data_IF_482162963788
#
_entry.id   IF_482162963788
#
_cell.length_a   1.000
_cell.length_b   1.000
_cell.length_c   1.000
_cell.angle_alpha   90.00
_cell.angle_beta   90.00
_cell.angle_gamma   90.00
#
_symmetry.space_group_name_H-M   'P 1'
#
loop_
_entity.id
_entity.type
_entity.pdbx_description
1 polymer ?
#
# COMPACT_ATOMS: atom_id res chain seq x y z
N UNK A 1 47.47 17.37 -45.14
CA UNK A 1 47.55 18.92 -45.85
C UNK A 1 46.14 18.84 -46.08
N UNK A 2 45.54 20.04 -45.30
CA UNK A 2 46.24 21.74 -45.12
C UNK A 2 45.30 22.03 -44.06
N UNK A 3 45.12 22.11 -42.59
CA UNK A 3 45.37 23.45 -41.47
C UNK A 3 45.07 24.66 -41.81
N UNK A 4 45.45 25.36 -41.26
CA UNK A 4 44.55 26.79 -40.26
C UNK A 4 43.26 27.02 -40.87
N UNK A 5 42.68 27.77 -39.84
CA UNK A 5 43.52 28.59 -38.71
C UNK A 5 42.47 30.11 -38.34
N UNK A 6 42.31 30.62 -37.20
CA UNK A 6 41.31 31.73 -36.64
C UNK A 6 41.25 32.61 -37.35
N UNK A 7 40.24 33.63 -36.74
CA UNK A 7 40.32 34.68 -36.01
C UNK A 7 39.03 35.91 -35.87
N UNK A 8 38.72 36.18 -35.02
CA UNK A 8 37.73 37.44 -34.62
C UNK A 8 37.49 38.49 -35.21
N UNK A 9 36.25 39.20 -35.28
CA UNK A 9 36.51 40.48 -34.98
C UNK A 9 35.30 40.75 -34.10
N UNK A 10 35.69 41.91 -33.10
CA UNK A 10 35.76 42.69 -31.63
C UNK A 10 34.23 43.70 -32.05
N UNK A 11 33.31 43.48 -30.57
CA UNK A 11 32.89 44.59 -29.77
C UNK A 11 31.89 45.74 -31.25
N UNK A 12 30.48 45.82 -30.50
CA UNK A 12 29.91 47.27 -30.24
C UNK A 12 28.98 46.58 -29.23
N UNK A 13 29.02 46.61 -28.27
CA UNK A 13 28.20 47.71 -26.92
C UNK A 13 26.92 48.26 -27.22
N UNK A 14 26.00 47.78 -26.28
CA UNK A 14 24.50 48.47 -25.63
C UNK A 14 23.70 47.50 -25.04
N UNK A 15 24.45 47.57 -23.99
CA UNK A 15 23.28 47.82 -22.26
C UNK A 15 22.01 47.65 -22.36
N UNK A 16 21.31 47.25 -22.11
CA UNK A 16 20.36 47.33 -20.53
C UNK A 16 19.68 45.99 -20.16
N UNK A 17 20.40 45.71 -19.07
CA UNK A 17 18.80 45.18 -18.34
C UNK A 17 19.11 44.69 -16.75
N UNK A 18 19.16 44.99 -15.53
CA UNK A 18 19.97 43.64 -14.77
C UNK A 18 18.27 43.49 -13.60
N UNK A 19 17.92 42.27 -13.32
CA UNK A 19 17.69 41.97 -12.13
C UNK A 19 17.76 40.20 -12.07
N UNK A 20 18.76 40.19 -11.23
CA UNK A 20 18.95 38.60 -10.62
C UNK A 20 19.68 38.49 -9.16
N UNK A 21 18.93 38.72 -7.76
CA UNK A 21 19.59 38.63 -6.42
C UNK A 21 20.49 37.55 -6.29
N UNK A 22 21.25 37.80 -5.51
CA UNK A 22 21.97 36.58 -4.91
C UNK A 22 22.21 37.26 -3.73
N UNK A 23 20.99 36.32 -2.89
CA UNK A 23 21.35 36.29 -1.13
C UNK A 23 22.44 35.66 -0.61
N UNK A 24 23.02 36.99 -0.08
CA UNK A 24 24.74 36.15 0.67
C UNK A 24 24.81 35.89 2.10
N UNK A 25 24.90 34.54 2.06
CA UNK A 25 25.69 33.99 3.80
C UNK A 25 26.19 35.18 4.49
N UNK A 26 25.70 35.43 5.68
CA UNK A 26 26.48 36.13 6.85
C UNK A 26 26.25 35.33 8.29
N UNK A 27 27.26 34.40 8.80
CA UNK A 27 27.41 34.08 10.26
C UNK A 27 27.26 35.08 10.76
N UNK A 28 26.51 35.15 12.17
CA UNK A 28 26.50 36.02 13.66
C UNK A 28 26.94 34.96 14.72
N UNK A 29 27.75 35.16 15.41
CA UNK A 29 28.11 34.66 16.36
C UNK A 29 27.31 34.67 17.95
N UNK A 30 26.70 34.12 19.11
CA UNK A 30 26.45 34.17 20.16
C UNK A 30 26.79 35.14 21.25
N UNK A 31 25.80 36.39 21.63
CA UNK A 31 26.74 37.11 22.26
C UNK A 31 25.84 36.87 23.86
N UNK A 32 26.64 36.73 25.05
CA UNK A 32 26.51 35.90 26.17
C UNK A 32 25.98 37.59 26.88
N UNK A 33 24.82 37.67 27.71
CA UNK A 33 24.42 39.05 28.24
C UNK A 33 24.03 38.36 29.81
N UNK A 34 24.98 38.68 31.12
CA UNK A 34 24.83 38.38 32.07
C UNK A 34 23.25 39.20 32.64
N UNK A 35 22.52 38.39 32.74
CA UNK A 35 20.95 39.39 33.38
C UNK A 35 21.35 38.79 34.92
N UNK A 36 21.18 40.32 35.94
CA UNK A 36 21.31 40.05 37.18
C UNK A 36 19.48 39.95 37.36
N UNK A 37 19.34 38.62 38.27
CA UNK A 37 18.37 38.49 39.48
C UNK A 37 18.40 39.92 40.06
N UNK A 38 16.76 40.70 39.74
CA UNK A 38 16.34 41.35 41.08
C UNK A 38 14.60 41.09 41.01
N UNK A 39 14.63 40.28 42.38
CA UNK A 39 13.19 39.43 42.65
C UNK A 39 12.12 40.70 43.16
N UNK A 40 11.10 41.59 41.96
CA UNK A 40 10.19 42.69 42.65
C UNK A 40 9.18 41.72 42.73
N UNK A 41 8.75 41.50 44.09
CA UNK A 41 7.05 41.13 44.08
C UNK A 41 6.29 42.09 43.16
N UNK A 42 5.33 41.70 42.26
CA UNK A 42 4.22 42.62 42.35
C UNK A 42 2.74 41.90 42.06
N UNK A 43 2.09 41.64 42.62
CA UNK A 43 0.43 41.54 42.35
C UNK A 43 0.21 41.25 40.91
N UNK A 44 -0.04 40.08 40.62
CA UNK A 44 -0.81 40.04 39.61
C UNK A 44 -2.59 39.44 40.01
N UNK A 45 -3.13 40.48 39.49
CA UNK A 45 -4.56 40.28 39.88
C UNK A 45 -4.71 38.83 38.72
N UNK A 46 -5.42 37.74 39.84
CA UNK A 46 -6.25 36.68 39.05
C UNK A 46 -6.40 36.46 37.55
N UNK A 47 -5.59 36.69 36.96
CA UNK A 47 -6.15 35.88 34.80
C UNK A 47 -7.43 35.04 35.88
N UNK A 48 -8.76 35.39 35.50
CA UNK A 48 -9.63 33.96 35.21
C UNK A 48 -9.38 33.21 34.54
N UNK A 49 -9.55 32.04 34.94
CA UNK A 49 -9.32 31.02 33.69
C UNK A 49 -10.58 30.96 32.81
N UNK A 50 -10.01 31.48 31.20
CA UNK A 50 -10.38 31.18 30.52
C UNK A 50 -11.15 29.69 30.02
N UNK A 51 -11.90 28.99 30.18
CA UNK A 51 -12.45 27.69 29.95
C UNK A 51 -11.44 27.99 28.16
N UNK A 52 -11.31 26.66 28.27
CA UNK A 52 -10.79 26.18 26.93
C UNK A 52 -11.85 26.24 25.64
N UNK A 53 -11.68 27.30 25.16
CA UNK A 53 -13.12 27.24 24.22
C UNK A 53 -12.74 25.82 23.00
N UNK A 54 -14.16 24.97 23.55
CA UNK A 54 -14.32 23.79 23.03
C UNK A 54 -14.52 23.74 21.68
N UNK A 55 -12.77 23.27 20.88
CA UNK A 55 -12.44 23.50 19.39
C UNK A 55 -13.58 22.57 18.71
N UNK A 56 -14.04 23.20 17.99
CA UNK A 56 -15.45 22.41 17.13
C UNK A 56 -14.89 21.12 16.92
N UNK A 57 -14.88 20.14 17.44
CA UNK A 57 -15.11 18.70 17.45
C UNK A 57 -15.18 18.22 15.59
N UNK A 58 -14.14 18.24 15.06
CA UNK A 58 -14.86 17.31 13.36
C UNK A 58 -15.50 16.50 13.02
N UNK A 59 -16.01 16.31 12.19
CA UNK A 59 -16.79 15.41 12.05
C UNK A 59 -16.36 13.82 12.28
N UNK A 60 -17.21 12.92 13.53
CA UNK A 60 -16.73 11.88 13.45
C UNK A 60 -16.80 10.48 12.58
N UNK A 61 -17.53 10.75 11.21
CA UNK A 61 -17.61 9.93 10.32
C UNK A 61 -17.28 10.47 8.91
N UNK A 62 -16.37 9.55 8.36
CA UNK A 62 -15.93 9.76 6.83
C UNK A 62 -17.06 10.63 6.05
N UNK A 63 -17.36 11.49 5.14
CA UNK A 63 -18.22 12.17 4.37
C UNK A 63 -18.71 10.85 3.25
N UNK A 64 -20.21 11.36 3.15
CA UNK A 64 -20.31 10.35 2.48
C UNK A 64 -21.12 10.82 1.35
N UNK A 65 -21.21 10.74 0.08
CA UNK A 65 -21.83 11.55 -1.12
C UNK A 65 -22.94 9.96 -1.52
N UNK A 66 -23.91 10.60 -1.64
CA UNK A 66 -24.80 10.35 -2.02
C UNK A 66 -25.01 9.58 -3.49
N UNK A 67 -25.07 8.29 -3.31
CA UNK A 67 -24.84 7.64 -4.73
C UNK A 67 -26.16 7.30 -5.42
N UNK A 68 -27.29 8.18 -4.96
CA UNK A 68 -28.22 8.38 -6.21
C UNK A 68 -27.96 8.39 -7.25
N UNK A 69 -27.10 9.79 -7.26
CA UNK A 69 -27.01 10.98 -8.43
C UNK A 69 -26.10 10.49 -9.44
N UNK A 70 -24.85 9.29 -8.71
CA UNK A 70 -24.02 9.25 -9.45
C UNK A 70 -24.31 7.98 -10.86
N UNK A 71 -24.12 8.17 -11.68
CA UNK A 71 -23.93 6.87 -13.07
C UNK A 71 -23.13 5.79 -12.24
N UNK A 72 -23.81 4.43 -12.03
CA UNK A 72 -23.31 3.44 -12.35
C UNK A 72 -23.33 2.12 -13.16
N UNK A 73 -22.58 1.38 -12.98
CA UNK A 73 -22.27 0.50 -14.54
C UNK A 73 -22.25 -0.80 -13.97
N UNK A 74 -23.26 -1.66 -14.23
CA UNK A 74 -22.64 -3.65 -14.39
C UNK A 74 -21.22 -3.48 -14.76
N UNK A 75 -20.83 -4.69 -14.49
CA UNK A 75 -19.10 -5.25 -14.26
C UNK A 75 -19.15 -5.64 -15.95
N UNK A 76 -19.78 -6.10 -16.51
CA UNK A 76 -19.46 -6.31 -18.08
C UNK A 76 -19.83 -4.64 -18.58
N UNK A 77 -20.01 -4.21 -18.45
CA UNK A 77 -20.40 -2.13 -18.95
C UNK A 77 -18.78 -1.72 -18.51
N UNK A 78 -18.48 -1.47 -17.52
CA UNK A 78 -17.59 -1.01 -16.42
C UNK A 78 -16.04 -2.02 -17.48
N UNK A 79 -16.00 -3.47 -17.74
CA UNK A 79 -14.94 -4.03 -18.20
C UNK A 79 -14.88 -3.78 -19.62
N UNK A 80 -16.32 -3.42 -20.90
CA UNK A 80 -15.62 -2.50 -21.19
C UNK A 80 -14.92 -1.59 -22.07
N UNK A 81 -15.54 -0.47 -21.09
CA UNK A 81 -14.33 0.91 -21.01
C UNK A 81 -13.33 0.82 -20.65
N UNK A 82 -13.10 -0.26 -19.77
CA UNK A 82 -11.53 -0.11 -19.17
C UNK A 82 -10.35 -0.95 -19.85
N UNK A 83 -11.07 -1.73 -20.69
CA UNK A 83 -10.70 -2.43 -21.79
C UNK A 83 -10.40 -1.40 -22.76
N UNK A 84 -11.04 -0.63 -23.46
CA UNK A 84 -10.88 0.08 -24.18
C UNK A 84 -10.00 1.01 -24.05
N UNK A 85 -9.99 1.39 -23.03
CA UNK A 85 -9.23 2.33 -22.40
C UNK A 85 -7.24 2.19 -22.35
N UNK A 86 -7.47 0.80 -22.16
CA UNK A 86 -6.02 0.07 -21.99
C UNK A 86 -5.60 -0.99 -22.74
N UNK A 87 -6.25 0.19 -23.82
CA UNK A 87 -5.87 -0.68 -25.41
C UNK A 87 -4.40 -0.54 -25.54
N UNK A 88 -3.89 -1.63 -26.18
CA UNK A 88 -2.43 -1.56 -26.45
C UNK A 88 -1.46 -2.19 -25.10
N UNK A 89 -2.13 -2.26 -24.40
CA UNK A 89 -1.62 -2.59 -23.40
C UNK A 89 -1.40 -4.30 -22.97
N UNK A 90 -0.10 -4.72 -21.94
CA UNK A 90 -0.07 -5.99 -21.66
C UNK A 90 -1.18 -6.94 -20.96
N UNK A 91 -1.68 -7.48 -21.35
CA UNK A 91 -3.46 -7.99 -20.24
C UNK A 91 -3.00 -8.42 -19.28
N UNK A 92 -1.50 -9.14 -19.05
CA UNK A 92 -0.89 -9.94 -17.70
C UNK A 92 -0.48 -9.07 -16.80
N UNK A 93 0.25 -8.16 -16.95
CA UNK A 93 1.20 -6.62 -16.20
C UNK A 93 -0.25 -5.72 -15.50
N UNK A 94 -1.00 -5.65 -16.62
CA UNK A 94 -2.07 -4.71 -16.35
C UNK A 94 -3.40 -5.34 -15.08
N UNK A 95 -3.58 -4.79 -14.30
CA UNK A 95 -4.48 -4.82 -12.99
C UNK A 95 -5.88 -4.17 -13.12
N UNK A 96 -7.07 -4.82 -12.77
CA UNK A 96 -8.26 -4.03 -11.98
C UNK A 96 -7.92 -3.92 -10.27
N UNK A 97 -8.47 -3.02 -10.13
CA UNK A 97 -8.28 -2.43 -8.91
C UNK A 97 -9.76 -2.61 -8.26
N UNK A 98 -9.81 -2.85 -6.74
CA UNK A 98 -10.73 -2.44 -6.29
C UNK A 98 -11.43 -1.53 -5.03
N UNK A 99 -11.53 -0.83 -5.27
CA UNK A 99 -11.97 0.58 -4.15
C UNK A 99 -12.98 -0.10 -3.15
N UNK A 100 -12.89 -0.25 -2.18
CA UNK A 100 -14.35 -0.70 -1.77
C UNK A 100 -14.48 0.35 -0.31
N UNK A 101 -15.19 1.36 -0.69
CA UNK A 101 -15.53 2.41 1.05
C UNK A 101 -16.50 1.73 1.31
N UNK A 102 -15.81 1.96 2.56
CA UNK A 102 -16.79 1.32 4.31
C UNK A 102 -17.43 2.96 4.74
N UNK A 103 -18.70 2.73 5.08
CA UNK A 103 -19.48 3.96 6.06
C UNK A 103 -18.61 3.25 7.33
N UNK A 104 -17.93 3.94 8.00
CA UNK A 104 -17.26 3.84 9.58
C UNK A 104 -16.92 5.57 10.08
N UNK A 105 -16.59 4.94 11.61
CA UNK A 105 -15.77 6.49 12.20
C UNK A 105 -14.36 6.02 12.19
N UNK A 106 -14.18 7.43 12.07
CA UNK A 106 -12.51 7.76 11.98
C UNK A 106 -11.92 7.46 12.89
N UNK A 107 -12.17 7.00 14.15
CA UNK A 107 -11.54 6.35 15.41
C UNK A 107 -12.21 5.01 15.43
N UNK A 108 -12.52 4.55 14.68
CA UNK A 108 -12.54 3.23 14.33
C UNK A 108 -11.20 2.31 14.67
N UNK A 109 -11.11 0.73 14.80
CA UNK A 109 -10.29 -0.32 14.36
C UNK A 109 -10.27 0.01 12.99
N UNK A 110 -9.05 -0.77 12.24
CA UNK A 110 -8.92 -0.83 10.68
C UNK A 110 -9.15 -2.17 10.58
N UNK A 111 -9.59 -2.49 9.52
CA UNK A 111 -9.74 -4.07 8.75
C UNK A 111 -8.08 -4.09 8.00
N UNK A 112 -7.48 -5.73 8.50
CA UNK A 112 -6.56 -5.97 8.01
C UNK A 112 -6.67 -7.10 7.83
N UNK A 113 -6.44 -7.95 7.01
CA UNK A 113 -6.57 -9.09 6.53
C UNK A 113 -5.72 -9.67 5.21
N UNK A 114 -5.87 -11.04 4.99
CA UNK A 114 -5.55 -12.00 3.42
C UNK A 114 -6.56 -12.53 3.18
N UNK A 115 -6.71 -13.01 1.91
CA UNK A 115 -7.26 -13.35 0.58
C UNK A 115 -6.65 -14.04 -0.13
N UNK A 116 -7.79 -15.55 -0.31
CA UNK A 116 -6.93 -16.51 -1.58
C UNK A 116 -7.83 -16.08 -2.42
N UNK A 117 -7.40 -15.52 -3.78
CA UNK A 117 -8.27 -15.84 -5.18
C UNK A 117 -8.45 -16.82 -5.50
N UNK A 118 -9.68 -17.76 -6.07
CA UNK A 118 -10.09 -18.66 -6.77
C UNK A 118 -9.36 -18.65 -8.00
N UNK A 119 -9.06 -17.42 -9.05
CA UNK A 119 -8.05 -17.01 -10.06
C UNK A 119 -7.29 -16.39 -9.60
N UNK A 120 -5.72 -16.33 -10.11
CA UNK A 120 -4.27 -15.78 -9.88
C UNK A 120 -4.18 -14.75 -10.18
N UNK A 121 -4.62 -13.59 -9.54
CA UNK A 121 -4.28 -12.02 -9.86
C UNK A 121 -2.54 -12.11 -9.91
N UNK A 122 -2.08 -12.01 -8.87
CA UNK A 122 -0.31 -11.93 -8.92
C UNK A 122 0.18 -13.75 -8.97
N UNK A 123 1.74 -12.38 -9.88
CA UNK A 123 2.93 -13.66 -10.10
C UNK A 123 3.01 -14.32 -8.98
N UNK A 124 2.70 -15.65 -8.15
CA UNK A 124 3.11 -16.48 -7.23
C UNK A 124 4.69 -16.21 -6.75
N UNK A 125 4.79 -15.18 -5.13
CA UNK A 125 5.62 -14.85 -4.54
C UNK A 125 6.55 -15.57 -4.01
N UNK A 126 7.77 -15.65 -4.44
CA UNK A 126 8.53 -16.57 -3.63
C UNK A 126 9.48 -16.01 -2.34
N UNK A 127 8.69 -17.79 -1.82
CA UNK A 127 8.61 -16.94 -0.25
C UNK A 127 10.25 -17.86 0.30
N UNK A 128 10.82 -17.32 1.55
CA UNK A 128 11.55 -17.61 2.45
C UNK A 128 11.24 -18.23 3.58
N UNK A 129 11.46 -18.93 3.95
CA UNK A 129 11.41 -19.51 5.63
C UNK A 129 12.52 -19.19 6.26
N UNK A 130 13.09 -18.63 7.47
CA UNK A 130 13.91 -18.38 8.26
C UNK A 130 13.52 -19.88 9.52
N UNK A 131 13.92 -20.98 9.47
CA UNK A 131 14.00 -22.08 10.78
C UNK A 131 15.35 -22.88 10.77
N UNK A 132 15.48 -23.46 12.08
CA UNK A 132 16.34 -24.57 12.31
C UNK A 132 16.95 -25.62 11.41
N UNK A 133 18.18 -25.57 10.68
CA UNK A 133 17.84 -26.60 9.64
C UNK A 133 17.45 -27.93 10.15
N UNK A 134 16.85 -28.79 9.62
CA UNK A 134 16.37 -30.07 10.03
C UNK A 134 15.52 -30.35 10.83
N UNK A 135 14.78 -29.20 11.28
CA UNK A 135 13.43 -29.16 11.66
C UNK A 135 12.09 -29.66 11.23
N UNK A 136 11.33 -29.95 11.58
CA UNK A 136 9.79 -30.55 10.92
C UNK A 136 9.27 -28.88 9.98
N UNK A 137 9.54 -27.94 10.58
CA UNK A 137 9.21 -27.31 10.28
C UNK A 137 9.65 -26.37 8.95
N UNK A 138 10.75 -27.28 8.57
CA UNK A 138 12.22 -26.90 7.24
C UNK A 138 11.26 -28.02 6.38
N UNK A 139 11.33 -28.98 7.07
CA UNK A 139 10.71 -30.33 5.89
C UNK A 139 9.35 -30.08 5.31
N UNK A 140 8.23 -29.11 6.29
CA UNK A 140 7.09 -28.38 6.09
C UNK A 140 6.83 -27.22 4.87
N UNK A 141 8.02 -26.51 5.14
CA UNK A 141 8.43 -25.50 4.88
C UNK A 141 8.52 -25.55 3.10
N UNK A 142 9.31 -26.66 2.81
CA UNK A 142 9.81 -26.86 1.06
C UNK A 142 8.57 -27.71 0.47
N UNK A 143 8.10 -28.65 1.64
CA UNK A 143 6.82 -29.15 0.94
C UNK A 143 5.87 -28.46 0.45
N UNK A 144 5.42 -27.40 1.13
CA UNK A 144 4.44 -26.18 1.10
C UNK A 144 4.46 -25.27 0.22
N UNK A 145 6.56 -25.54 -0.79
CA UNK A 145 6.59 -24.95 -1.95
C UNK A 145 7.47 -23.45 -1.60
N UNK A 146 8.00 -23.23 -0.31
CA UNK A 146 8.95 -22.41 0.11
C UNK A 146 9.92 -22.42 -0.81
N UNK A 147 10.83 -21.60 -1.28
CA UNK A 147 11.86 -21.62 -2.50
C UNK A 147 12.90 -21.71 -1.75
N UNK A 148 12.94 -21.07 -0.69
CA UNK A 148 14.17 -20.96 0.11
C UNK A 148 13.98 -21.03 1.65
N UNK A 149 14.60 -22.48 2.50
CA UNK A 149 14.35 -22.65 3.68
C UNK A 149 15.90 -22.61 4.31
N UNK A 150 15.82 -21.86 5.63
CA UNK A 150 17.06 -22.33 6.38
C UNK A 150 17.35 -20.87 7.26
N UNK A 151 18.37 -21.04 8.00
CA UNK A 151 18.90 -20.07 8.84
C UNK A 151 20.11 -19.17 8.71
N UNK A 152 21.69 -19.68 9.00
CA UNK A 152 23.15 -19.56 8.43
C UNK A 152 22.78 -19.22 7.20
N UNK A 153 22.54 -20.00 6.49
CA UNK A 153 22.84 -19.84 4.48
C UNK A 153 22.00 -18.80 4.46
N UNK A 154 20.80 -18.46 4.56
CA UNK A 154 19.97 -17.08 4.26
C UNK A 154 20.12 -15.63 4.59
N UNK A 155 20.97 -15.94 5.82
CA UNK A 155 21.50 -15.02 6.75
C UNK A 155 22.54 -14.60 5.95
N UNK A 156 23.40 -15.21 5.71
CA UNK A 156 24.95 -15.00 4.97
C UNK A 156 24.56 -14.34 3.41
N UNK A 157 23.46 -14.94 2.88
CA UNK A 157 23.17 -14.41 1.43
C UNK A 157 22.41 -13.26 1.67
N UNK A 158 21.87 -12.72 2.52
CA UNK A 158 20.95 -11.20 2.90
C UNK A 158 22.22 -10.65 3.06
N UNK A 159 23.06 -11.11 4.20
CA UNK A 159 24.47 -10.23 4.52
C UNK A 159 25.05 -9.68 2.96
N UNK A 160 25.00 -10.44 2.28
CA UNK A 160 26.18 -10.32 0.69
C UNK A 160 25.17 -9.24 0.08
N UNK A 161 23.86 -9.42 0.38
CA UNK A 161 23.00 -8.61 -0.84
C UNK A 161 21.91 -9.60 -1.60
N UNK A 162 22.25 -10.08 -1.66
CA UNK A 162 21.11 -10.95 -2.67
C UNK A 162 19.96 -11.62 -1.84
N UNK A 163 18.88 -11.11 -2.49
CA UNK A 163 17.56 -10.96 -1.75
C UNK A 163 16.75 -11.79 -3.20
N UNK A 164 16.67 -12.73 -3.13
CA UNK A 164 15.94 -13.61 -4.13
C UNK A 164 14.32 -14.05 -3.90
N UNK A 165 13.70 -13.26 -2.60
CA UNK A 165 12.47 -13.55 -1.94
C UNK A 165 11.41 -12.15 -1.62
N UNK A 166 10.78 -12.27 -1.94
CA UNK A 166 9.69 -11.24 -2.11
C UNK A 166 8.76 -11.50 -0.56
N UNK A 167 8.99 -12.21 0.39
CA UNK A 167 8.40 -12.71 1.32
C UNK A 167 9.11 -13.15 2.30
N UNK A 168 9.25 -12.99 3.61
CA UNK A 168 9.97 -13.51 4.61
C UNK A 168 9.30 -14.12 5.86
N UNK A 169 9.20 -15.48 6.17
CA UNK A 169 8.59 -16.04 7.35
C UNK A 169 9.76 -16.86 7.93
N UNK A 170 9.63 -16.71 9.92
CA UNK A 170 10.28 -17.14 10.40
C UNK A 170 9.60 -18.05 11.52
N UNK A 171 10.30 -19.08 11.88
CA UNK A 171 9.92 -19.98 13.01
C UNK A 171 10.36 -19.22 14.31
N UNK A 172 9.36 -19.02 15.60
CA UNK A 172 9.85 -18.85 16.65
C UNK A 172 11.51 -18.88 17.31
N UNK A 173 11.80 -20.22 17.23
CA UNK A 173 12.91 -20.57 17.09
C UNK A 173 14.33 -20.23 16.84
N UNK A 174 13.93 -19.34 15.49
CA UNK A 174 15.15 -18.95 14.92
C UNK A 174 15.15 -17.78 15.15
N UNK A 175 14.18 -16.88 16.00
CA UNK A 175 13.87 -15.45 16.11
C UNK A 175 15.39 -14.74 17.17
N UNK A 176 15.62 -15.75 17.60
CA UNK A 176 17.27 -15.60 18.54
C UNK A 176 18.11 -15.14 17.63
N UNK A 177 18.23 -16.41 16.57
CA UNK A 177 19.59 -16.17 15.69
C UNK A 177 18.82 -14.97 14.42
N UNK A 178 18.03 -14.46 14.42
CA UNK A 178 17.86 -13.66 13.59
C UNK A 178 18.13 -12.53 14.13
N UNK A 179 17.98 -12.27 15.25
CA UNK A 179 18.11 -11.07 16.09
C UNK A 179 19.62 -10.47 16.11
N UNK A 180 20.59 -11.44 16.58
CA UNK A 180 21.94 -11.59 16.90
C UNK A 180 22.43 -11.62 15.20
N UNK A 181 21.90 -11.82 13.93
CA UNK A 181 22.20 -11.35 12.78
C UNK A 181 22.52 -9.87 12.03
N UNK A 182 21.67 -9.35 12.90
CA UNK A 182 21.14 -7.95 13.13
C UNK A 182 21.04 -7.45 11.61
N UNK A 183 20.02 -8.60 10.63
CA UNK A 183 19.43 -8.40 9.80
C UNK A 183 18.47 -7.07 9.48
N UNK A 184 18.22 -6.34 10.45
CA UNK A 184 17.17 -5.57 10.46
C UNK A 184 17.64 -4.27 9.81
N UNK A 185 18.95 -4.14 9.70
CA UNK A 185 19.17 -2.59 8.85
C UNK A 185 19.02 -3.16 6.68
N UNK A 186 18.84 -4.29 6.85
CA UNK A 186 18.45 -5.04 5.71
C UNK A 186 17.20 -4.69 4.97
N UNK A 187 16.53 -5.75 5.54
CA UNK A 187 15.36 -6.08 5.95
C UNK A 187 14.25 -5.19 6.18
N UNK A 188 14.31 -4.40 7.23
CA UNK A 188 13.51 -3.26 7.77
C UNK A 188 12.82 -2.49 7.06
N UNK A 189 13.95 -1.50 5.86
CA UNK A 189 13.58 -0.76 5.18
C UNK A 189 12.56 -1.28 3.65
N UNK A 190 13.06 -2.59 3.16
CA UNK A 190 12.38 -3.56 2.35
C UNK A 190 10.94 -4.15 2.59
N UNK A 191 10.98 -4.21 4.17
CA UNK A 191 9.38 -4.50 4.79
C UNK A 191 9.51 -5.88 4.82
N UNK A 192 10.24 -6.75 4.98
CA UNK A 192 10.72 -8.47 4.61
C UNK A 192 11.12 -8.83 5.62
N UNK A 193 11.39 -7.87 7.13
CA UNK A 193 11.69 -8.15 8.52
C UNK A 193 10.20 -8.49 8.78
N UNK A 194 10.56 -10.56 9.18
CA UNK A 194 9.72 -10.93 10.43
C UNK A 194 9.37 -9.75 11.42
N UNK A 195 7.90 -10.28 12.10
CA UNK A 195 7.57 -9.78 13.37
C UNK A 195 6.47 -10.60 13.61
N UNK A 196 6.59 -10.73 15.48
CA UNK A 196 5.14 -11.36 15.69
C UNK A 196 3.78 -10.22 15.46
N UNK A 197 4.16 -8.95 15.30
CA UNK A 197 2.82 -8.31 14.94
C UNK A 197 2.50 -8.33 13.47
N UNK A 198 3.17 -8.65 12.63
CA UNK A 198 2.82 -8.55 11.08
C UNK A 198 2.11 -10.25 11.40
N UNK A 199 2.36 -10.73 12.06
CA UNK A 199 1.87 -12.20 11.64
C UNK A 199 2.47 -13.21 10.62
N UNK A 200 3.45 -12.81 10.66
CA UNK A 200 4.71 -13.78 9.82
C UNK A 200 6.12 -14.38 10.87
N UNK A 201 5.66 -14.14 12.41
CA UNK A 201 6.43 -15.60 13.09
C UNK A 201 5.27 -16.20 13.15
N UNK A 202 5.63 -17.43 13.02
CA UNK A 202 4.33 -18.55 12.89
C UNK A 202 4.68 -19.68 13.12
N UNK A 203 4.56 -20.84 14.58
CA UNK A 203 4.66 -22.04 14.53
C UNK A 203 4.75 -23.11 13.53
N UNK A 204 3.26 -22.95 12.67
CA UNK A 204 2.52 -23.79 11.54
C UNK A 204 3.39 -22.93 10.39
N UNK A 205 4.37 -22.96 9.81
CA UNK A 205 4.73 -22.04 8.65
C UNK A 205 4.12 -23.41 7.69
N UNK A 206 3.55 -24.76 7.45
CA UNK A 206 3.01 -24.69 5.69
C UNK A 206 1.88 -24.02 5.80
N UNK A 207 1.09 -24.07 7.05
CA UNK A 207 -0.38 -23.33 6.37
C UNK A 207 -0.22 -21.86 6.06
N UNK A 208 0.85 -21.53 6.65
CA UNK A 208 1.28 -19.52 6.58
C UNK A 208 1.67 -19.74 5.16
N UNK A 209 2.51 -20.58 4.57
CA UNK A 209 3.17 -20.98 3.22
C UNK A 209 1.83 -20.80 2.26
N UNK A 210 0.77 -21.34 2.21
CA UNK A 210 0.47 -21.43 1.71
C UNK A 210 -0.77 -20.96 1.79
N UNK A 211 -1.29 -19.64 2.37
CA UNK A 211 -1.91 -18.86 2.45
C UNK A 211 -1.57 -17.39 1.78
N UNK A 212 0.15 -17.27 2.05
CA UNK A 212 0.80 -16.50 1.22
C UNK A 212 0.84 -16.38 -0.30
N UNK A 213 1.36 -18.33 -0.27
CA UNK A 213 1.08 -18.03 -2.23
C UNK A 213 0.04 -18.05 -2.85
N UNK A 214 0.18 -16.94 -3.47
CA UNK A 214 -1.45 -16.64 -4.05
C UNK A 214 -2.04 -15.35 -3.02
N UNK A 215 -1.64 -15.43 -1.85
CA UNK A 215 -2.60 -14.66 -0.95
C UNK A 215 -2.61 -13.35 -1.17
N UNK A 216 -3.09 -12.54 -0.98
CA UNK A 216 -3.83 -11.18 -1.52
C UNK A 216 -3.70 -10.37 -0.09
N UNK A 217 -2.66 -9.26 0.71
CA UNK A 217 -3.05 -8.73 1.91
C UNK A 217 -3.76 -7.00 1.72
N UNK A 218 -5.43 -7.03 1.78
CA UNK A 218 -5.79 -6.05 1.77
C UNK A 218 -5.83 -5.31 3.31
N UNK A 219 -5.55 -3.86 3.28
CA UNK A 219 -5.71 -3.17 4.51
C UNK A 219 -5.88 -1.97 4.03
N UNK A 220 -7.59 -1.74 5.42
CA UNK A 220 -8.00 -0.48 5.29
C UNK A 220 -7.10 0.76 5.43
N UNK A 221 -7.50 2.00 4.53
CA UNK A 221 -7.14 3.40 4.81
C UNK A 221 -8.26 4.18 4.42
N UNK A 222 -8.22 5.32 5.15
CA UNK A 222 -9.25 6.62 4.94
C UNK A 222 -10.68 5.91 5.02
N UNK A 223 -11.02 4.52 5.70
CA UNK A 223 -12.20 3.81 4.91
C UNK A 223 -12.30 3.08 3.88
N UNK A 224 -11.45 2.87 3.27
CA UNK A 224 -10.99 2.81 1.70
C UNK A 224 -10.33 1.33 1.99
N UNK A 225 -10.92 -0.04 1.47
CA UNK A 225 -9.59 -1.14 0.68
C UNK A 225 -9.86 -1.10 -0.62
N UNK A 226 -8.60 -0.95 -0.52
CA UNK A 226 -7.83 -1.26 -1.76
C UNK A 226 -6.86 -2.45 -2.26
N UNK A 227 -7.49 -3.00 -3.46
CA UNK A 227 -6.94 -4.58 -3.76
C UNK A 227 -6.92 -4.36 -5.16
N UNK A 228 -5.62 -5.84 -5.70
CA UNK A 228 -5.62 -5.79 -6.98
C UNK A 228 -6.52 -6.65 -7.03
N UNK A 229 -7.84 -7.21 -7.84
CA UNK A 229 -8.98 -8.35 -7.64
C UNK A 229 -8.65 -9.31 -9.03
N UNK A 230 -7.84 -8.66 -10.30
CA UNK A 230 -8.04 -9.15 -11.65
C UNK A 230 -6.67 -8.86 -12.54
N UNK A 231 -6.39 -9.68 -13.04
CA UNK A 231 -5.62 -8.75 -14.62
C UNK A 231 -6.51 -8.67 -15.71
N UNK A 232 -6.05 -7.92 -16.68
CA UNK A 232 -6.42 -7.11 -17.50
C UNK A 232 -7.46 -8.27 -18.88
N UNK A 233 -6.26 -9.11 -18.64
CA UNK A 233 -7.04 -10.72 -19.48
C UNK A 233 -7.99 -11.47 -19.28
N UNK A 234 -8.15 -11.41 -17.70
CA UNK A 234 -9.16 -12.28 -17.45
C UNK A 234 -11.04 -12.21 -17.89
N UNK A 235 -11.35 -13.09 -17.55
CA UNK A 235 -12.54 -13.49 -18.34
C UNK A 235 -13.66 -12.52 -17.21
N UNK A 236 -15.17 -12.22 -17.72
CA UNK A 236 -15.90 -11.29 -16.93
C UNK A 236 -16.32 -12.44 -15.68
N UNK A 237 -16.28 -13.83 -15.88
CA UNK A 237 -16.73 -14.56 -14.99
C UNK A 237 -15.61 -14.98 -13.92
N UNK A 238 -14.59 -15.05 -15.16
CA UNK A 238 -13.13 -15.10 -13.25
C UNK A 238 -13.08 -13.81 -12.44
N UNK A 239 -13.49 -12.57 -12.88
CA UNK A 239 -13.46 -11.63 -12.58
C UNK A 239 -14.60 -11.34 -11.61
N UNK A 240 -15.68 -11.57 -11.63
CA UNK A 240 -16.69 -11.67 -10.88
C UNK A 240 -17.01 -12.59 -9.52
N UNK A 241 -15.83 -14.12 -10.21
CA UNK A 241 -16.22 -15.24 -8.75
C UNK A 241 -14.48 -14.64 -7.78
N UNK A 242 -13.97 -13.64 -8.69
CA UNK A 242 -12.91 -13.14 -7.47
C UNK A 242 -13.21 -12.05 -6.76
N UNK A 243 -14.27 -10.80 -7.24
CA UNK A 243 -14.81 -10.25 -6.56
C UNK A 243 -16.10 -10.88 -5.72
N UNK A 244 -16.69 -11.38 -5.72
CA UNK A 244 -17.43 -12.26 -4.77
C UNK A 244 -17.10 -12.52 -3.76
N UNK A 245 -15.50 -13.51 -3.95
CA UNK A 245 -14.97 -13.62 -2.64
C UNK A 245 -14.06 -12.69 -1.48
N UNK A 246 -13.82 -11.74 -2.60
CA UNK A 246 -13.33 -10.35 -1.63
C UNK A 246 -14.38 -9.46 -0.74
N UNK A 247 -15.59 -9.44 -1.52
CA UNK A 247 -16.86 -8.83 -1.03
C UNK A 247 -17.47 -9.55 0.29
N UNK A 248 -17.72 -10.96 0.16
CA UNK A 248 -17.93 -11.83 1.25
C UNK A 248 -16.80 -11.62 2.54
N UNK A 249 -15.79 -11.87 2.13
CA UNK A 249 -14.51 -11.77 3.26
C UNK A 249 -14.35 -10.59 3.96
N UNK A 250 -15.01 -9.67 3.50
CA UNK A 250 -14.64 -8.20 3.50
C UNK A 250 -15.59 -7.86 4.45
N UNK A 251 -17.12 -8.04 4.43
CA UNK A 251 -18.23 -7.99 4.99
C UNK A 251 -18.06 -9.22 6.00
N UNK A 252 -17.56 -10.78 6.26
CA UNK A 252 -17.15 -11.34 7.25
C UNK A 252 -16.15 -10.63 7.80
N UNK A 253 -15.31 -9.94 7.83
CA UNK A 253 -13.85 -9.20 8.53
C UNK A 253 -14.99 -8.07 9.40
N UNK A 254 -15.63 -7.41 8.49
CA UNK A 254 -16.38 -5.98 9.20
C UNK A 254 -17.33 -6.12 10.11
N UNK A 255 -17.70 -7.88 9.96
CA UNK A 255 -18.82 -8.39 11.08
C UNK A 255 -17.95 -8.79 12.66
N UNK A 256 -16.79 -9.20 11.86
CA UNK A 256 -16.19 -9.94 13.32
C UNK A 256 -15.89 -8.99 13.98
N UNK A 257 -15.52 -7.32 13.57
CA UNK A 257 -14.62 -6.15 14.31
C UNK A 257 -15.89 -6.00 15.43
N UNK A 258 -14.85 -5.23 16.63
CA UNK A 258 -15.66 -5.29 17.91
C UNK A 258 -17.56 -4.62 17.84
N UNK A 259 -18.05 -5.32 18.47
CA UNK A 259 -19.55 -5.05 18.70
C UNK A 259 -19.76 -3.58 18.77
N UNK A 260 -19.22 -2.83 18.90
CA UNK A 260 -19.56 -1.08 19.27
C UNK A 260 -19.22 0.12 17.58
N UNK A 261 -18.82 -0.62 16.78
CA UNK A 261 -18.27 -0.59 15.50
C UNK A 261 -18.72 -0.91 14.10
N UNK A 262 -19.94 -1.16 13.65
CA UNK A 262 -20.68 -1.19 12.40
C UNK A 262 -19.64 0.00 11.50
N UNK A 263 -19.18 -1.39 10.39
CA UNK A 263 -18.83 -1.13 8.98
C UNK A 263 -19.50 -2.29 8.11
N UNK A 264 -19.75 -1.21 7.13
CA UNK A 264 -20.77 -1.36 5.92
C UNK A 264 -19.95 -0.88 4.99
N UNK A 265 -20.49 -1.75 3.64
CA UNK A 265 -19.79 -1.64 2.43
C UNK A 265 -21.30 -0.56 1.42
N UNK A 266 -20.25 0.73 1.50
CA UNK A 266 -21.18 2.03 0.86
C UNK A 266 -20.79 1.88 -0.29
N UNK A 267 -20.00 2.05 -0.76
CA UNK A 267 -19.86 2.07 -2.60
C UNK A 267 -18.34 1.23 -2.99
N UNK A 268 -18.25 0.58 -3.92
CA UNK A 268 -17.47 -0.04 -4.64
C UNK A 268 -17.40 0.10 -6.09
N UNK A 269 -15.79 0.86 -6.43
CA UNK A 269 -15.54 1.14 -7.80
C UNK A 269 -14.51 0.10 -8.07
N UNK A 270 -14.55 0.04 -9.34
CA UNK A 270 -13.17 -0.79 -10.01
C UNK A 270 -12.83 0.08 -11.26
N UNK A 271 -11.31 0.06 -10.90
CA UNK A 271 -10.35 0.94 -11.64
C UNK A 271 -9.44 -0.18 -12.25
N UNK A 272 -8.48 0.08 -13.24
CA UNK A 272 -7.28 0.19 -14.13
C UNK A 272 -6.38 0.64 -13.83
N UNK A 273 -5.16 0.51 -13.70
CA UNK A 273 -3.83 0.96 -13.60
C UNK A 273 -3.57 2.45 -14.12
N UNK A 274 -4.32 2.57 -15.54
CA UNK A 274 -4.09 4.01 -16.16
C UNK A 274 -5.74 3.99 -16.67
N UNK A 275 -6.57 3.85 -15.58
CA UNK A 275 -8.14 3.93 -16.22
C UNK A 275 -9.09 4.57 -15.17
N UNK A 276 -9.59 5.32 -15.45
CA UNK A 276 -11.04 5.82 -14.59
C UNK A 276 -11.81 4.40 -13.32
N UNK A 277 -12.14 5.02 -12.22
CA UNK A 277 -12.80 4.28 -11.50
C UNK A 277 -14.18 4.63 -11.98
N UNK A 278 -15.15 3.51 -12.13
CA UNK A 278 -16.22 3.10 -12.69
C UNK A 278 -17.17 2.71 -11.05
N UNK A 279 -18.31 3.37 -10.68
CA UNK A 279 -18.93 2.85 -9.66
C UNK A 279 -19.67 1.58 -10.24
N UNK A 280 -19.87 0.48 -9.20
CA UNK A 280 -20.98 -0.80 -9.60
C UNK A 280 -22.14 -0.62 -9.33
N UNK A 281 -22.83 -1.05 -9.97
CA UNK A 281 -24.15 -1.16 -9.31
C UNK A 281 -24.54 -1.96 -8.46
N UNK A 282 -23.84 -3.54 -8.88
CA UNK A 282 -23.62 -4.82 -8.14
C UNK A 282 -24.47 -5.69 -9.43
N UNK A 283 -25.06 -5.47 -10.21
CA UNK A 283 -25.23 -6.64 -11.28
C UNK A 283 -24.24 -6.90 -12.59
N UNK A 284 -24.27 -8.29 -12.85
CA UNK A 284 -23.27 -8.63 -13.31
C UNK A 284 -23.44 -8.13 -14.91
N UNK A 285 -24.30 -7.68 -15.09
CA UNK A 285 -24.68 -7.50 -16.52
C UNK A 285 -26.01 -6.74 -17.02
N UNK A 286 -26.09 -5.97 -17.87
CA UNK A 286 -27.36 -5.35 -18.07
C UNK A 286 -27.84 -5.43 -19.56
N UNK A 287 -29.37 -5.34 -19.60
CA UNK A 287 -29.88 -6.04 -21.60
C UNK A 287 -28.90 -5.25 -22.68
N UNK A 288 -28.69 -3.78 -22.19
CA UNK A 288 -27.62 -2.94 -23.29
C UNK A 288 -25.96 -3.47 -23.42
N UNK A 289 -25.42 -4.42 -22.60
CA UNK A 289 -24.12 -4.60 -22.19
C UNK A 289 -23.83 -5.61 -23.07
N UNK A 290 -22.65 -5.61 -23.50
CA UNK A 290 -22.20 -6.15 -24.48
C UNK A 290 -21.89 -7.85 -24.06
N UNK A 291 -22.36 -9.29 -25.08
CA UNK A 291 -22.02 -10.58 -24.45
C UNK A 291 -20.71 -10.56 -23.99
N UNK A 292 -20.75 -11.74 -23.22
CA UNK A 292 -19.63 -12.07 -21.98
C UNK A 292 -18.47 -12.71 -23.24
N UNK A 293 -19.03 -13.16 -24.62
CA UNK A 293 -18.22 -13.74 -25.43
C UNK A 293 -16.76 -12.77 -26.01
N UNK A 294 -17.79 -11.36 -26.07
CA UNK A 294 -16.87 -10.37 -26.66
C UNK A 294 -15.76 -10.11 -25.53
N UNK A 295 -16.04 -10.14 -24.37
CA UNK A 295 -15.19 -9.71 -23.36
C UNK A 295 -14.40 -10.95 -23.03
N UNK A 296 -14.48 -11.83 -23.46
CA UNK A 296 -13.01 -13.21 -23.10
C UNK A 296 -11.94 -12.38 -23.95
N UNK A 297 -10.97 -12.78 -23.31
CA UNK A 297 -9.80 -12.14 -22.93
C UNK A 297 -9.04 -12.17 -25.02
N UNK A 298 -8.60 -11.46 -25.01
CA UNK A 298 -7.46 -11.65 -25.87
C UNK A 298 -6.41 -12.32 -25.56
#
# INVERSE_FOLDING_TARGET
>A
MSSSGSVLPTAARGILSSCRNPLRNTSIAPSLSTFQQVRGLKNKPKKGKEQPTKSRKGPQEFRQINLKDMPQYSLCDAMRYIRAIEVGREPTVQKYELHIRLRTKRDGPVIRNMLRFPHAVQTESRICVICPPGSKAAKEALAAGAVLVGEQEVFDAVKAGTIEFDRCLAHPDSLPALNKAALGRILGPRGLMPSAKTGTVVEDVAARVEMLRGGTVYRERDAVIRLPVGQLGFSPEQLRDNMRVTLDQIKKDASALTDRVNKEVYEVVLSSTNGPGFSLNGEFRSDASPPTSALKGM
#
